data_IF_607490943320
#
_entry.id   IF_607490943320
#
_cell.length_a   1.000
_cell.length_b   1.000
_cell.length_c   1.000
_cell.angle_alpha   90.00
_cell.angle_beta   90.00
_cell.angle_gamma   90.00
#
_symmetry.space_group_name_H-M   'P 1'
#
loop_
_entity.id
_entity.type
_entity.pdbx_description
1 polymer ?
#
# COMPACT_ATOMS: atom_id res chain seq x y z
N UNK A 1 0.07 -11.46 18.44
CA UNK A 1 -0.89 -11.47 18.56
C UNK A 1 -1.74 -13.05 18.50
N UNK A 2 -2.79 -12.96 19.00
CA UNK A 2 -3.58 -13.60 18.65
C UNK A 2 -4.76 -13.56 17.80
N UNK A 3 -5.24 -14.67 16.96
CA UNK A 3 -6.13 -14.37 15.95
C UNK A 3 -7.29 -14.80 16.77
N UNK A 4 -9.06 -13.82 16.23
CA UNK A 4 -10.34 -14.01 16.82
C UNK A 4 -10.67 -15.50 16.85
N UNK A 5 -10.93 -16.08 17.90
CA UNK A 5 -11.46 -17.25 18.47
C UNK A 5 -10.22 -18.10 19.23
N UNK A 6 -8.94 -17.31 19.02
CA UNK A 6 -7.65 -18.48 19.37
C UNK A 6 -6.89 -17.45 20.66
N UNK A 7 -6.41 -18.35 21.66
CA UNK A 7 -5.50 -17.93 22.48
C UNK A 7 -6.63 -17.18 23.60
N UNK A 8 -6.01 -15.87 24.01
CA UNK A 8 -6.66 -14.65 24.54
C UNK A 8 -7.58 -13.90 23.88
N UNK A 9 -7.89 -14.01 22.68
CA UNK A 9 -8.59 -13.22 21.72
C UNK A 9 -10.18 -14.01 21.84
N UNK A 10 -11.16 -13.29 21.74
CA UNK A 10 -12.50 -13.49 21.72
C UNK A 10 -13.32 -13.57 20.45
N UNK A 11 -14.24 -13.88 19.78
CA UNK A 11 -14.88 -14.15 18.71
C UNK A 11 -14.95 -15.79 18.23
N UNK A 12 -14.67 -15.44 16.67
CA UNK A 12 -14.63 -17.39 15.94
C UNK A 12 -13.58 -17.21 15.05
N UNK A 13 -13.32 -18.37 14.85
CA UNK A 13 -12.46 -18.69 13.96
C UNK A 13 -12.50 -18.46 12.51
N UNK A 14 -12.49 -18.01 11.51
CA UNK A 14 -12.72 -17.96 9.96
C UNK A 14 -11.56 -17.15 9.71
N UNK A 15 -11.74 -17.00 7.86
CA UNK A 15 -10.51 -16.76 6.84
C UNK A 15 -10.70 -15.40 7.16
N UNK A 16 -11.79 -14.86 7.37
CA UNK A 16 -12.33 -13.31 6.99
C UNK A 16 -11.83 -12.70 8.23
N UNK A 17 -11.79 -13.37 9.55
CA UNK A 17 -11.49 -12.64 10.76
C UNK A 17 -10.30 -12.78 10.77
N UNK A 18 -9.64 -13.39 10.39
CA UNK A 18 -8.06 -13.37 10.32
C UNK A 18 -7.61 -12.30 9.68
N UNK A 19 -8.11 -12.24 8.20
CA UNK A 19 -7.71 -10.83 7.58
C UNK A 19 -8.08 -9.44 8.19
N UNK A 20 -9.34 -9.86 8.95
CA UNK A 20 -9.70 -8.10 9.46
C UNK A 20 -8.70 -7.88 10.70
N UNK A 21 -8.15 -9.63 11.40
CA UNK A 21 -6.91 -8.78 12.46
C UNK A 21 -5.92 -8.85 11.60
N UNK A 22 -5.59 -8.98 10.88
CA UNK A 22 -3.92 -8.68 10.73
C UNK A 22 -4.19 -7.25 9.84
N UNK A 23 -5.75 -6.78 9.10
CA UNK A 23 -5.04 -5.43 8.79
C UNK A 23 -5.45 -4.61 10.18
N UNK A 24 -6.00 -4.84 11.22
CA UNK A 24 -6.50 -3.90 12.45
C UNK A 24 -5.00 -3.76 13.04
N UNK A 25 -4.02 -4.90 13.17
CA UNK A 25 -3.24 -5.19 13.88
C UNK A 25 -2.10 -3.91 13.23
N UNK A 26 -2.39 -3.84 11.54
CA UNK A 26 -1.09 -3.29 10.89
C UNK A 26 -1.66 -1.64 11.33
N UNK A 27 -2.89 -1.18 11.10
CA UNK A 27 -3.29 -0.14 11.31
C UNK A 27 -3.16 -0.06 12.36
N UNK A 28 -3.03 -0.56 13.41
CA UNK A 28 -2.27 -0.15 15.06
C UNK A 28 -1.02 0.19 15.09
N UNK A 29 -0.24 -0.44 14.21
CA UNK A 29 1.00 -0.15 13.84
C UNK A 29 1.17 1.23 13.24
N UNK A 30 0.62 1.42 12.12
CA UNK A 30 0.67 2.87 11.36
C UNK A 30 0.40 3.92 12.25
N UNK A 31 -0.84 3.74 12.62
CA UNK A 31 -2.07 5.03 13.54
C UNK A 31 -0.98 5.50 14.74
N UNK A 32 -0.68 4.14 15.71
CA UNK A 32 -0.69 4.24 17.25
C UNK A 32 0.95 4.54 17.51
N UNK A 33 1.66 3.72 16.90
CA UNK A 33 3.56 3.60 16.35
C UNK A 33 4.21 4.04 15.62
N UNK A 34 3.12 4.82 14.53
CA UNK A 34 3.79 5.47 13.90
C UNK A 34 5.04 4.75 12.85
N UNK A 35 4.89 3.50 12.61
CA UNK A 35 5.36 2.74 12.06
C UNK A 35 5.41 2.70 10.81
N UNK A 36 5.86 3.23 9.73
CA UNK A 36 6.00 3.01 8.08
C UNK A 36 5.94 2.05 7.34
N UNK A 37 5.35 1.72 6.30
CA UNK A 37 5.27 0.33 5.50
C UNK A 37 6.65 -0.18 5.16
N UNK A 38 7.30 0.86 4.71
CA UNK A 38 8.66 0.38 4.65
C UNK A 38 9.80 -0.20 5.48
N UNK A 39 9.12 -0.20 7.08
CA UNK A 39 9.66 -0.23 8.02
C UNK A 39 9.10 -2.05 8.50
N UNK A 40 8.26 -2.88 8.09
CA UNK A 40 7.35 -3.40 8.22
C UNK A 40 7.79 -4.88 7.49
N UNK A 41 8.67 -5.71 7.93
CA UNK A 41 8.55 -7.71 7.35
C UNK A 41 7.47 -8.40 7.97
N UNK A 42 6.48 -8.72 7.22
CA UNK A 42 5.51 -9.88 7.60
C UNK A 42 6.18 -11.04 7.57
N UNK A 43 5.34 -11.81 8.85
CA UNK A 43 6.43 -12.93 8.85
C UNK A 43 4.83 -13.83 9.39
N UNK A 44 4.50 -15.02 8.45
CA UNK A 44 3.46 -15.92 8.17
C UNK A 44 4.08 -17.11 8.23
N UNK A 45 3.82 -17.99 9.26
CA UNK A 45 3.89 -19.72 9.51
C UNK A 45 2.71 -20.50 9.17
N UNK A 46 2.73 -21.62 8.57
CA UNK A 46 2.04 -22.16 8.30
C UNK A 46 0.39 -21.64 7.80
N UNK A 47 -0.58 -21.60 8.61
CA UNK A 47 -1.92 -20.92 8.14
C UNK A 47 -1.21 -19.58 8.37
N UNK A 48 -0.81 -18.70 9.20
CA UNK A 48 -0.55 -17.57 8.88
C UNK A 48 -0.04 -17.10 7.73
N UNK A 49 0.69 -17.62 7.14
CA UNK A 49 1.05 -17.75 5.58
C UNK A 49 -0.43 -16.74 4.75
N UNK A 50 -1.57 -17.66 4.91
CA UNK A 50 -3.19 -16.82 4.70
C UNK A 50 -3.16 -14.99 4.80
N UNK A 51 -3.21 -15.02 5.87
CA UNK A 51 -3.46 -13.29 6.23
C UNK A 51 -2.43 -12.53 5.87
N UNK A 52 -0.98 -13.19 6.38
CA UNK A 52 0.08 -12.36 5.82
C UNK A 52 0.03 -12.42 4.66
N UNK A 53 -0.21 -12.87 3.64
CA UNK A 53 0.26 -13.11 1.96
C UNK A 53 -1.35 -12.22 1.40
N UNK A 54 -2.48 -12.28 2.58
CA UNK A 54 -3.61 -11.08 2.36
C UNK A 54 -3.41 -9.88 1.64
N UNK A 55 -2.57 -9.47 3.43
CA UNK A 55 -2.25 -7.88 3.57
C UNK A 55 -0.35 -7.78 2.64
N UNK A 56 0.10 -8.80 2.73
CA UNK A 56 1.26 -8.21 1.53
C UNK A 56 0.68 -7.81 0.08
N UNK A 57 -0.18 -8.06 -0.43
CA UNK A 57 -0.89 -8.42 -1.72
C UNK A 57 -1.30 -7.23 -1.64
N UNK A 58 -1.99 -6.35 -1.42
CA UNK A 58 -2.22 -4.81 -0.53
C UNK A 58 -1.44 -3.50 -0.50
N UNK A 59 -0.25 -4.30 0.58
CA UNK A 59 1.01 -3.19 0.80
C UNK A 59 2.08 -3.14 0.04
N UNK A 60 1.95 -2.20 -0.99
CA UNK A 60 3.18 -2.27 -2.51
C UNK A 60 3.98 -2.08 -1.79
N UNK A 61 4.77 -1.42 -0.68
CA UNK A 61 5.84 -0.55 -0.26
C UNK A 61 6.23 -1.62 1.11
N UNK A 62 6.02 -3.18 1.83
CA UNK A 62 6.55 -3.27 2.37
C UNK A 62 8.17 -3.73 2.05
N UNK A 63 8.58 -4.05 3.52
CA UNK A 63 10.06 -4.31 3.69
C UNK A 63 10.32 -5.51 2.93
N UNK A 64 9.93 -6.66 3.49
CA UNK A 64 9.79 -7.87 2.77
C UNK A 64 8.49 -8.53 3.48
N UNK A 65 8.79 -10.02 3.17
CA UNK A 65 7.83 -11.35 3.79
C UNK A 65 8.48 -12.42 3.94
N UNK A 66 8.28 -13.24 4.78
CA UNK A 66 9.06 -14.68 5.02
C UNK A 66 7.66 -15.42 5.73
N UNK A 67 7.86 -16.25 4.67
CA UNK A 67 6.96 -17.59 4.58
C UNK A 67 7.67 -18.67 5.14
N UNK A 68 7.09 -19.11 6.30
CA UNK A 68 7.81 -20.24 7.31
C UNK A 68 6.63 -21.86 6.76
N UNK A 69 6.94 -22.66 6.53
CA UNK A 69 6.15 -24.14 6.27
C UNK A 69 4.70 -23.25 5.48
N UNK A 70 4.84 -22.76 4.69
CA UNK A 70 3.17 -22.26 3.80
C UNK A 70 2.97 -22.88 3.46
N UNK A 71 1.55 -22.72 3.51
CA UNK A 71 0.47 -23.02 2.49
C UNK A 71 0.15 -22.50 1.60
N UNK A 72 -0.41 -23.28 0.07
CA UNK A 72 -0.64 -23.39 -1.09
C UNK A 72 -2.24 -22.59 -1.21
N UNK A 73 -3.10 -23.41 -0.41
CA UNK A 73 -4.65 -23.27 0.49
C UNK A 73 -4.79 -24.17 1.28
N UNK A 74 -6.28 -24.27 1.95
CA UNK A 74 -5.97 -24.86 2.62
C UNK A 74 -6.70 -26.07 2.02
N UNK A 75 -7.44 -26.13 0.79
CA UNK A 75 -7.80 -27.56 0.57
C UNK A 75 -6.83 -28.38 0.03
N UNK A 76 -5.39 -27.83 -0.45
CA UNK A 76 -4.43 -28.11 -0.76
C UNK A 76 -3.73 -28.99 0.03
N UNK A 77 -3.94 -28.67 1.33
CA UNK A 77 -3.18 -29.47 2.23
C UNK A 77 -3.79 -30.43 2.71
N UNK A 78 -5.20 -30.69 3.01
CA UNK A 78 -6.08 -31.88 3.66
C UNK A 78 -6.00 -32.98 2.24
N UNK A 79 -6.54 -31.92 0.99
CA UNK A 79 -6.60 -33.23 -0.51
C UNK A 79 -5.77 -33.45 -0.84
N UNK A 80 -4.60 -32.54 -1.19
CA UNK A 80 -3.34 -33.36 -1.80
C UNK A 80 -3.80 -32.72 -3.28
N UNK A 81 -4.63 -31.93 -3.70
CA UNK A 81 -4.79 -31.88 -4.90
C UNK A 81 -4.26 -30.40 -5.34
N UNK A 82 -3.95 -30.95 -6.95
CA UNK A 82 -3.36 -29.43 -7.52
C UNK A 82 -3.98 -28.25 -8.24
N UNK A 83 -5.35 -28.17 -7.83
CA UNK A 83 -6.01 -27.25 -8.28
C UNK A 83 -7.17 -26.22 -7.14
N UNK A 84 -7.00 -25.51 -7.52
CA UNK A 84 -7.77 -24.01 -6.69
C UNK A 84 -9.54 -24.33 -6.53
N UNK A 85 -10.00 -24.97 -6.03
CA UNK A 85 -11.52 -24.76 -5.78
C UNK A 85 -12.46 -22.91 -5.64
N UNK A 86 -12.87 -23.02 -6.33
CA UNK A 86 -14.15 -21.60 -5.23
C UNK A 86 -14.68 -21.61 -4.28
N UNK A 87 -14.52 -22.75 -3.58
CA UNK A 87 -14.73 -22.42 -1.92
C UNK A 87 -13.44 -22.63 -1.57
N UNK A 88 -12.11 -22.82 -1.49
CA UNK A 88 -11.07 -23.15 -0.75
C UNK A 88 -10.75 -21.70 -0.18
N UNK A 89 -10.46 -22.20 1.04
CA UNK A 89 -9.66 -20.85 2.02
C UNK A 89 -8.11 -20.66 1.30
N UNK A 90 -7.75 -19.61 2.36
CA UNK A 90 -6.47 -19.03 2.58
C UNK A 90 -5.72 -19.58 0.55
N UNK A 91 -5.74 -18.51 -0.12
CA UNK A 91 -5.71 -19.15 -2.00
C UNK A 91 -4.52 -18.47 -2.09
N UNK A 92 -3.31 -18.79 -1.61
CA UNK A 92 -1.90 -18.21 -1.42
C UNK A 92 -1.57 -18.07 -2.77
N UNK A 93 -1.61 -19.16 -3.77
CA UNK A 93 -1.32 -18.95 -4.88
C UNK A 93 -1.74 -17.88 -5.82
N UNK A 94 -2.75 -17.24 -6.05
CA UNK A 94 -3.07 -15.96 -6.05
C UNK A 94 -2.72 -14.73 -5.52
N UNK A 95 -2.69 -14.98 -4.16
CA UNK A 95 -2.28 -14.05 -3.39
C UNK A 95 -0.49 -13.38 -4.02
N UNK A 96 0.37 -14.65 -3.79
CA UNK A 96 1.87 -14.62 -3.41
C UNK A 96 2.12 -13.32 -5.15
N UNK A 97 1.14 -14.06 -5.68
CA UNK A 97 1.76 -13.17 -7.43
C UNK A 97 1.76 -11.77 -7.37
N UNK A 98 0.75 -10.89 -6.20
CA UNK A 98 0.38 -9.86 -6.20
C UNK A 98 0.88 -8.97 -5.17
N UNK A 99 2.15 -9.43 -4.63
CA UNK A 99 3.34 -9.26 -3.60
C UNK A 99 4.72 -8.90 -4.70
N UNK A 100 4.78 -7.27 -3.82
CA UNK A 100 5.65 -6.24 -4.62
C UNK A 100 7.25 -5.98 -3.69
N UNK A 101 7.33 -6.90 -2.61
CA UNK A 101 8.38 -6.92 -2.08
C UNK A 101 9.30 -8.27 -1.89
N UNK A 102 10.38 -8.48 -1.81
CA UNK A 102 11.19 -9.42 -1.30
C UNK A 102 10.57 -11.12 -0.64
N UNK A 103 10.01 -11.52 -1.21
CA UNK A 103 10.02 -12.69 -0.16
C UNK A 103 10.43 -14.12 -0.06
N UNK A 104 11.22 -14.20 1.34
CA UNK A 104 11.94 -15.26 2.13
C UNK A 104 11.02 -16.73 2.22
N UNK A 105 11.43 -17.64 1.37
CA UNK A 105 10.49 -19.15 1.86
C UNK A 105 11.52 -19.99 2.43
N UNK A 106 10.87 -20.42 3.85
CA UNK A 106 11.26 -21.77 4.58
C UNK A 106 10.36 -22.34 4.86
N UNK A 107 11.30 -23.84 4.32
CA UNK A 107 10.37 -24.88 4.76
C UNK A 107 11.27 -26.45 4.73
N UNK A 108 11.02 -26.97 5.89
CA UNK A 108 11.30 -28.27 6.07
C UNK A 108 11.19 -29.10 4.50
N UNK A 109 12.07 -30.09 4.21
CA UNK A 109 11.87 -30.91 3.34
C UNK A 109 11.19 -32.52 3.59
N UNK A 110 11.13 -32.86 5.27
CA UNK A 110 10.46 -33.68 5.89
C UNK A 110 9.36 -33.22 6.33
N UNK A 111 8.51 -32.41 6.01
CA UNK A 111 7.04 -31.96 6.37
C UNK A 111 6.08 -32.48 6.38
N UNK A 112 5.75 -33.08 7.02
CA UNK A 112 4.36 -33.79 6.93
C UNK A 112 2.75 -33.80 7.24
N UNK A 113 3.43 -32.56 7.87
CA UNK A 113 1.94 -31.91 8.04
C UNK A 113 1.25 -30.73 6.75
N UNK A 114 2.55 -30.37 6.02
CA UNK A 114 2.48 -29.10 4.45
C UNK A 114 3.24 -29.90 3.86
N UNK A 115 3.37 -30.57 2.89
CA UNK A 115 4.75 -30.60 2.49
C UNK A 115 5.12 -30.01 1.56
N UNK A 116 6.58 -30.09 1.46
CA UNK A 116 7.52 -28.43 1.31
C UNK A 116 7.45 -28.10 -0.36
N UNK A 117 6.44 -29.28 -1.27
CA UNK A 117 6.21 -28.57 -2.46
C UNK A 117 5.62 -27.14 -2.58
N UNK A 118 4.79 -26.81 -1.40
CA UNK A 118 3.87 -25.54 -1.36
C UNK A 118 4.61 -24.53 -0.78
N UNK A 119 5.86 -24.71 -0.16
CA UNK A 119 6.80 -23.35 -0.24
C UNK A 119 7.60 -23.26 -1.54
N UNK A 120 7.60 -24.15 -1.85
CA UNK A 120 8.66 -24.40 -3.75
C UNK A 120 7.57 -23.68 -4.26
N UNK A 121 6.65 -24.09 -4.57
CA UNK A 121 5.66 -23.43 -5.90
C UNK A 121 5.45 -21.86 -5.31
N UNK A 122 5.17 -21.72 -3.93
CA UNK A 122 4.80 -20.09 -3.43
C UNK A 122 6.37 -19.28 -4.13
N UNK A 123 7.62 -20.19 -3.90
CA UNK A 123 8.49 -19.61 -4.50
C UNK A 123 8.65 -19.43 -5.50
N UNK A 124 8.57 -19.89 -6.56
CA UNK A 124 8.53 -20.03 -7.61
C UNK A 124 7.45 -18.65 -8.68
N UNK A 125 6.24 -18.80 -7.76
CA UNK A 125 5.21 -17.56 -7.77
C UNK A 125 5.35 -16.30 -7.77
N UNK A 126 6.40 -16.34 -6.66
CA UNK A 126 6.52 -14.81 -6.09
C UNK A 126 7.30 -13.68 -7.02
N UNK A 127 6.86 -13.08 -7.06
CA UNK A 127 7.68 -12.11 -8.19
C UNK A 127 9.06 -11.57 -7.61
N UNK A 128 9.30 -11.42 -6.81
CA UNK A 128 10.83 -10.75 -6.28
C UNK A 128 11.01 -12.10 -5.18
N UNK A 129 11.25 -12.98 -5.43
CA UNK A 129 11.93 -14.18 -4.83
C UNK A 129 13.03 -13.82 -4.27
N UNK A 130 13.45 -14.21 -2.51
CA UNK A 130 14.43 -14.66 -2.30
C UNK A 130 15.01 -15.37 -2.45
N UNK A 131 16.59 -15.76 -1.99
CA UNK A 131 17.34 -16.99 -2.10
C UNK A 131 16.47 -18.12 -0.56
N UNK A 132 15.67 -19.02 -1.32
CA UNK A 132 15.01 -19.78 -0.30
C UNK A 132 15.48 -20.70 1.00
N UNK A 133 15.30 -20.56 2.02
CA UNK A 133 15.75 -22.11 2.74
C UNK A 133 15.03 -23.46 2.94
N UNK A 134 15.89 -23.94 2.13
CA UNK A 134 15.39 -25.78 2.47
C UNK A 134 15.99 -26.49 3.70
N UNK A 135 15.63 -26.46 4.66
CA UNK A 135 16.33 -27.25 5.82
C UNK A 135 15.80 -28.76 5.26
N UNK A 136 17.00 -29.40 5.01
CA UNK A 136 16.94 -30.80 4.77
C UNK A 136 16.87 -31.95 6.19
N UNK A 137 16.14 -32.99 6.28
CA UNK A 137 15.42 -32.92 7.34
C UNK A 137 14.47 -32.97 8.65
N UNK A 138 14.47 -31.25 7.68
CA UNK A 138 13.25 -30.39 8.84
C UNK A 138 11.54 -30.79 8.47
N UNK A 139 11.58 -31.07 9.54
CA UNK A 139 9.64 -31.62 9.66
C UNK A 139 8.73 -29.99 9.75
N UNK A 140 7.38 -29.72 10.12
CA UNK A 140 6.10 -28.62 9.81
C UNK A 140 6.83 -27.32 11.07
N UNK A 141 7.06 -27.89 12.28
CA UNK A 141 7.73 -27.15 13.32
C UNK A 141 8.97 -27.27 13.65
N UNK A 142 9.59 -26.68 15.05
CA UNK A 142 10.44 -26.39 15.21
C UNK A 142 12.09 -25.92 13.95
N UNK A 143 11.83 -25.18 13.21
CA UNK A 143 12.70 -25.12 12.25
C UNK A 143 13.99 -24.00 12.57
N UNK A 144 13.69 -23.08 13.85
CA UNK A 144 13.85 -22.38 14.50
C UNK A 144 15.29 -22.98 15.76
N UNK A 145 15.43 -24.26 15.26
CA UNK A 145 16.23 -24.90 16.00
C UNK A 145 17.71 -25.09 15.16
N UNK A 146 17.14 -25.21 14.25
CA UNK A 146 17.85 -25.09 12.89
C UNK A 146 19.39 -23.60 13.28
N UNK A 147 20.71 -24.29 12.83
CA UNK A 147 21.55 -22.98 12.80
C UNK A 147 21.25 -22.50 11.55
N UNK A 148 21.19 -23.24 10.72
CA UNK A 148 20.90 -21.92 9.32
C UNK A 148 19.39 -21.07 9.31
N UNK A 149 18.31 -21.10 10.18
CA UNK A 149 17.46 -20.47 10.01
C UNK A 149 17.78 -19.68 10.78
N UNK A 150 18.21 -18.99 12.19
CA UNK A 150 18.36 -18.09 12.42
C UNK A 150 19.45 -17.13 11.24
N UNK A 151 20.33 -17.92 10.96
CA UNK A 151 21.72 -17.36 10.13
C UNK A 151 20.93 -16.43 8.69
N UNK A 152 20.05 -16.87 8.06
CA UNK A 152 19.92 -17.17 6.65
C UNK A 152 18.21 -15.66 6.80
N UNK A 153 17.34 -15.72 7.75
CA UNK A 153 16.68 -15.07 8.45
C UNK A 153 17.46 -13.69 8.63
N UNK A 154 17.90 -13.69 9.63
CA UNK A 154 18.99 -12.37 10.11
C UNK A 154 19.66 -11.66 8.63
N UNK A 155 20.06 -12.62 7.77
CA UNK A 155 20.47 -12.03 6.78
C UNK A 155 19.73 -11.27 5.92
N UNK A 156 18.77 -12.16 5.23
CA UNK A 156 17.74 -11.49 4.90
C UNK A 156 17.10 -10.38 5.54
N UNK A 157 16.49 -10.13 6.78
CA UNK A 157 16.46 -8.59 7.24
C UNK A 157 17.25 -7.72 7.08
N UNK A 158 18.84 -7.86 7.60
CA UNK A 158 20.18 -6.55 7.30
C UNK A 158 19.86 -6.35 5.65
N UNK A 159 19.51 -7.40 4.78
CA UNK A 159 19.74 -7.09 3.50
C UNK A 159 18.54 -5.84 2.95
N UNK A 160 17.66 -6.47 3.29
CA UNK A 160 16.60 -5.68 3.42
C UNK A 160 16.30 -4.21 3.88
N UNK A 161 16.81 -4.47 5.12
CA UNK A 161 17.13 -2.97 5.84
C UNK A 161 17.88 -1.91 5.08
N UNK A 162 18.98 -2.93 4.67
CA UNK A 162 20.41 -1.89 3.93
C UNK A 162 19.78 -1.27 2.77
N UNK A 163 18.81 -1.93 2.10
CA UNK A 163 18.01 -1.94 0.52
C UNK A 163 17.07 -0.50 0.78
N UNK A 164 15.92 -0.74 2.14
CA UNK A 164 15.14 0.05 2.37
C UNK A 164 15.77 1.64 2.90
N UNK A 165 17.44 1.55 3.64
CA UNK A 165 17.69 2.67 3.42
C UNK A 165 18.33 3.73 2.58
N UNK A 166 18.83 2.72 1.14
CA UNK A 166 19.37 3.28 0.04
C UNK A 166 18.65 3.90 -0.50
N UNK A 167 16.93 3.32 -0.66
CA UNK A 167 15.91 3.80 -1.07
C UNK A 167 15.57 5.33 -0.74
N UNK A 168 15.28 5.41 0.31
CA UNK A 168 14.97 6.05 1.52
C UNK A 168 16.32 7.82 0.95
N UNK A 169 17.75 7.37 1.42
CA UNK A 169 18.40 8.03 1.18
C UNK A 169 19.01 8.77 -0.39
N UNK A 170 18.64 7.95 -1.39
CA UNK A 170 18.32 8.56 -2.91
C UNK A 170 16.40 9.24 -3.53
N UNK A 171 15.95 9.29 -2.26
CA UNK A 171 14.37 10.23 -2.43
C UNK A 171 14.59 11.39 -1.90
N UNK A 172 15.53 11.28 -0.63
CA UNK A 172 16.04 12.49 0.28
C UNK A 172 16.69 13.77 -0.42
N UNK A 173 17.99 12.59 -1.09
CA UNK A 173 18.93 13.28 -2.38
C UNK A 173 18.03 14.36 -3.24
N UNK A 174 17.30 13.01 -3.90
CA UNK A 174 16.46 13.63 -4.89
C UNK A 174 15.57 14.90 -4.67
N UNK A 175 14.88 14.91 -3.54
CA UNK A 175 14.21 16.08 -2.70
C UNK A 175 15.05 17.34 -2.37
N UNK A 176 16.26 17.04 -2.29
CA UNK A 176 17.45 18.13 -1.40
C UNK A 176 17.88 19.19 -3.06
N UNK A 177 17.85 18.11 -4.51
CA UNK A 177 18.52 18.35 -5.44
C UNK A 177 17.46 20.53 -5.94
N UNK A 178 18.28 21.25 -5.80
CA UNK A 178 17.45 22.60 -5.73
C UNK A 178 16.90 22.20 -7.84
N UNK A 179 15.31 22.28 -7.69
CA UNK A 179 14.46 22.36 -9.29
C UNK A 179 15.79 23.14 -10.31
N UNK A 180 16.24 22.38 -11.02
CA UNK A 180 16.64 23.16 -11.87
C UNK A 180 15.43 24.31 -12.58
N UNK A 181 15.25 25.34 -12.53
CA UNK A 181 14.16 26.52 -13.07
C UNK A 181 14.68 26.40 -14.54
N UNK A 182 13.03 25.26 -15.53
CA UNK A 182 13.41 25.50 -16.44
C UNK A 182 13.53 26.93 -16.77
N UNK A 183 14.46 27.54 -17.49
CA UNK A 183 14.70 28.65 -17.94
C UNK A 183 13.48 28.74 -19.47
N UNK A 184 12.39 28.76 -19.57
CA UNK A 184 11.40 29.00 -19.90
C UNK A 184 11.87 30.19 -20.89
N UNK A 185 12.25 30.32 -21.74
CA UNK A 185 12.49 31.61 -23.25
C UNK A 185 11.02 31.92 -23.11
N UNK A 186 10.44 32.71 -22.78
CA UNK A 186 8.80 33.25 -22.84
C UNK A 186 9.33 34.24 -23.85
N UNK A 187 9.14 33.58 -25.19
CA UNK A 187 8.51 33.74 -26.29
C UNK A 187 6.61 34.29 -26.11
N UNK A 188 6.58 35.71 -26.08
CA UNK A 188 5.43 35.96 -25.79
C UNK A 188 4.26 36.20 -27.00
N UNK A 189 3.89 34.76 -26.78
CA UNK A 189 2.53 34.54 -27.81
C UNK A 189 1.17 35.03 -27.08
N UNK A 190 0.77 36.25 -27.32
CA UNK A 190 -0.25 36.08 -26.08
C UNK A 190 -1.66 35.58 -26.98
N UNK A 191 -1.88 34.26 -26.00
CA UNK A 191 -3.46 33.53 -26.84
C UNK A 191 -4.21 34.09 -25.98
N UNK A 192 -5.56 34.32 -25.94
CA UNK A 192 -6.25 34.80 -24.81
C UNK A 192 -6.99 33.70 -24.99
N UNK A 193 -7.31 32.49 -23.79
CA UNK A 193 -8.19 31.55 -23.87
C UNK A 193 -9.07 32.14 -23.12
N UNK A 194 -10.43 32.06 -23.83
CA UNK A 194 -11.68 32.05 -23.10
C UNK A 194 -12.55 30.88 -22.88
N UNK A 195 -12.15 30.56 -21.54
CA UNK A 195 -13.15 29.85 -21.08
C UNK A 195 -14.61 29.87 -20.54
N UNK A 196 -15.73 29.34 -21.10
CA UNK A 196 -16.84 29.50 -20.42
C UNK A 196 -16.42 29.26 -19.20
N UNK A 197 -15.97 29.95 -17.85
CA UNK A 197 -15.76 29.98 -16.62
C UNK A 197 -15.86 31.40 -16.16
N UNK A 198 -16.39 31.41 -15.36
CA UNK A 198 -17.02 32.86 -14.53
C UNK A 198 -15.64 33.39 -13.81
N UNK A 199 -14.55 32.82 -14.33
CA UNK A 199 -13.22 33.92 -14.27
C UNK A 199 -12.13 33.58 -15.54
N UNK A 200 -12.02 35.08 -15.61
CA UNK A 200 -11.34 35.27 -16.76
C UNK A 200 -9.58 35.44 -16.18
N UNK A 201 -8.92 34.27 -16.92
CA UNK A 201 -7.07 34.22 -16.63
C UNK A 201 -6.69 35.39 -17.20
N UNK A 202 -6.05 36.47 -16.58
CA UNK A 202 -5.10 37.05 -17.60
C UNK A 202 -3.60 36.88 -16.89
N UNK A 203 -3.05 36.92 -16.98
CA UNK A 203 -1.27 36.63 -16.93
C UNK A 203 -0.68 37.62 -15.79
N UNK A 204 -1.70 38.46 -15.04
CA UNK A 204 -0.83 39.60 -14.01
C UNK A 204 -2.07 39.54 -12.91
N UNK A 205 -3.58 39.31 -13.11
CA UNK A 205 -3.84 39.61 -12.11
C UNK A 205 -5.51 38.76 -12.91
N UNK A 206 -6.21 37.75 -11.87
CA UNK A 206 -7.33 36.86 -12.14
C UNK A 206 -8.54 37.94 -11.68
N UNK A 207 -9.04 38.37 -12.64
CA UNK A 207 -10.63 38.68 -12.17
C UNK A 207 -11.70 38.46 -12.14
N UNK A 208 -13.13 38.25 -11.41
CA UNK A 208 -13.99 37.68 -11.87
C UNK A 208 -14.53 38.71 -12.76
N UNK A 209 -15.39 38.32 -14.36
CA UNK A 209 -16.07 39.54 -14.94
C UNK A 209 -17.46 39.76 -14.10
N UNK A 210 -18.17 38.89 -13.07
CA UNK A 210 -19.33 39.39 -12.69
C UNK A 210 -19.07 39.81 -11.14
N UNK A 211 -17.91 40.31 -11.21
CA UNK A 211 -17.88 41.73 -9.31
C UNK A 211 -16.91 42.12 -9.29
N UNK A 212 -15.94 42.12 -10.54
CA UNK A 212 -14.62 43.29 -10.56
C UNK A 212 -14.15 43.53 -9.60
N UNK A 213 -13.69 42.36 -8.88
CA UNK A 213 -12.97 42.16 -7.60
C UNK A 213 -11.62 41.52 -8.13
N UNK A 214 -10.33 41.55 -8.02
CA UNK A 214 -9.53 40.21 -8.00
C UNK A 214 -9.73 39.26 -6.86
N UNK A 215 -9.39 38.14 -7.41
CA UNK A 215 -10.33 36.71 -7.01
C UNK A 215 -8.32 36.25 -6.06
N UNK A 216 -7.86 36.54 -5.41
CA UNK A 216 -6.55 35.78 -5.07
C UNK A 216 -6.52 34.24 -5.25
N UNK A 217 -6.76 33.74 -5.32
CA UNK A 217 -7.46 32.07 -5.27
C UNK A 217 -7.82 31.24 -6.56
N UNK A 218 -7.14 32.46 -7.73
CA UNK A 218 -7.24 32.05 -9.02
C UNK A 218 -5.84 32.08 -9.67
N UNK A 219 -5.23 31.60 -9.05
CA UNK A 219 -3.23 30.82 -9.85
C UNK A 219 -3.42 29.51 -10.50
N UNK A 220 -3.22 29.66 -11.76
CA UNK A 220 -2.96 28.54 -12.88
C UNK A 220 -2.87 27.34 -12.60
N UNK A 221 -2.24 27.23 -11.54
CA UNK A 221 -1.68 26.02 -10.88
C UNK A 221 -2.32 25.34 -9.79
N UNK A 222 -3.03 25.45 -9.28
CA UNK A 222 -3.70 24.77 -7.63
C UNK A 222 -5.34 25.23 -7.77
N UNK A 223 -6.40 25.75 -9.02
CA UNK A 223 -7.45 25.84 -9.02
C UNK A 223 -8.21 24.91 -8.99
N UNK A 224 -7.73 23.38 -8.80
CA UNK A 224 -8.24 22.10 -8.65
C UNK A 224 -8.24 21.96 -6.87
N UNK A 225 -6.90 22.20 -6.65
CA UNK A 225 -6.60 21.55 -5.22
C UNK A 225 -7.11 22.74 -4.28
N UNK A 226 -7.06 24.34 -4.36
CA UNK A 226 -7.48 24.88 -3.24
C UNK A 226 -8.67 25.07 -3.47
N UNK A 227 -9.51 25.21 -4.12
CA UNK A 227 -11.31 24.79 -4.14
C UNK A 227 -11.87 23.92 -2.95
N UNK A 228 -11.07 22.85 -2.42
CA UNK A 228 -11.07 22.26 -1.67
C UNK A 228 -10.84 22.23 -0.22
N UNK A 229 -9.86 23.15 -0.37
CA UNK A 229 -8.85 23.08 1.10
C UNK A 229 -9.20 24.24 2.29
N UNK A 230 -9.80 25.79 1.57
CA UNK A 230 -10.09 26.91 1.59
C UNK A 230 -11.05 27.63 0.92
N UNK A 231 -12.19 27.62 1.61
CA UNK A 231 -13.43 28.65 1.35
C UNK A 231 -12.88 30.02 1.40
N UNK A 232 -12.39 30.94 0.95
CA UNK A 232 -12.27 32.05 1.27
C UNK A 232 -13.15 33.11 2.00
N UNK A 233 -12.99 33.61 2.95
CA UNK A 233 -14.17 34.21 3.94
C UNK A 233 -14.89 35.17 2.97
N UNK A 234 -14.41 36.06 1.90
CA UNK A 234 -15.09 37.27 0.86
C UNK A 234 -16.03 36.59 0.10
N UNK A 235 -16.24 35.24 -0.07
CA UNK A 235 -17.72 34.56 -0.78
C UNK A 235 -18.48 34.16 -0.23
N UNK A 236 -18.58 34.10 0.98
CA UNK A 236 -19.94 34.03 1.55
C UNK A 236 -20.76 35.22 1.72
N UNK A 237 -20.27 36.45 0.85
CA UNK A 237 -21.54 38.04 1.21
C UNK A 237 -21.65 38.18 -0.48
N UNK A 238 -20.81 37.22 -1.44
CA UNK A 238 -21.83 37.13 -2.77
C UNK A 238 -22.71 37.07 -3.38
N UNK A 239 -23.80 37.31 -2.79
CA UNK A 239 -25.04 36.93 -3.32
C UNK A 239 -25.10 36.33 -5.09
N UNK A 240 -24.61 36.82 -5.71
CA UNK A 240 -24.38 36.34 -6.88
C UNK A 240 -23.72 35.51 -7.96
N UNK A 241 -22.86 34.58 -7.37
CA UNK A 241 -22.18 33.52 -7.34
C UNK A 241 -22.93 32.26 -7.67
N UNK A 242 -24.36 32.17 -6.73
CA UNK A 242 -24.98 30.98 -7.13
C UNK A 242 -26.33 31.16 -7.78
N UNK A 243 -25.84 31.92 -9.22
CA UNK A 243 -26.88 31.75 -10.28
C UNK A 243 -26.09 30.77 -11.40
N UNK A 244 -24.67 30.59 -11.73
CA UNK A 244 -24.45 30.12 -12.62
C UNK A 244 -24.15 28.65 -12.63
N UNK A 245 -25.47 28.19 -13.26
CA UNK A 245 -25.51 26.48 -13.42
C UNK A 245 -24.52 25.67 -14.21
N UNK A 246 -23.51 26.27 -14.39
CA UNK A 246 -22.04 25.75 -14.63
C UNK A 246 -21.13 25.28 -13.58
N UNK A 247 -21.11 25.59 -12.09
CA UNK A 247 -20.76 25.30 -11.05
C UNK A 247 -20.62 24.37 -10.39
N UNK A 248 -20.99 23.29 -10.99
CA UNK A 248 -22.02 21.97 -10.22
C UNK A 248 -20.80 21.57 -9.67
N UNK A 249 -19.33 21.38 -9.77
CA UNK A 249 -18.05 21.24 -9.23
C UNK A 249 -17.62 22.36 -7.90
N UNK A 250 -17.78 23.33 -7.46
CA UNK A 250 -16.96 24.13 -6.89
C UNK A 250 -18.02 24.08 -5.51
N UNK A 251 -16.92 23.19 -4.46
CA UNK A 251 -17.64 22.94 -3.18
C UNK A 251 -18.02 24.20 -2.34
N UNK A 252 -18.44 25.57 -2.59
CA UNK A 252 -18.15 26.47 -2.10
C UNK A 252 -20.01 26.84 -2.08
N UNK A 253 -20.82 25.58 -2.41
CA UNK A 253 -22.77 25.64 -2.86
C UNK A 253 -22.60 24.32 -1.64
N UNK A 254 -22.00 23.96 -1.06
CA UNK A 254 -22.69 23.01 0.06
C UNK A 254 -24.39 23.10 0.62
N UNK A 255 -24.84 22.16 0.40
CA UNK A 255 -26.61 21.99 0.95
C UNK A 255 -26.69 23.62 2.42
N UNK A 256 -27.13 24.67 1.95
CA UNK A 256 -27.85 25.10 3.25
C UNK A 256 -29.63 23.85 3.13
N UNK A 257 -30.25 23.07 3.96
CA UNK A 257 -31.43 22.75 4.06
C UNK A 257 -31.06 21.95 5.46
#
# INVERSE_FOLDING_TARGET
YDYSGYGASTGKPSEENTYADIEAVYQCLETEYGISQEDIILYGQSVGSGPTLHLASRLPRLRGVVLHSAILSGLRVVCHVNFTFCFDIYKNVKKIKKVKCPVLVIHGTDDDVVNWSHGKELWKLAREPYDPLWIKGGGHCNLELYPDFIRHLSSFIREMETITTKIRLKKIRQSLQPRKKAHRVSTATTTTFTTNCCCRIRVRKPTCPSCNFSCGCCELRNCFTFCFIRCCPSCFSCGSCCSCRSCFKCCCCGDAR
#
